data_IF_567449066626
#
_entry.id   IF_567449066626
#
_cell.length_a   1.000
_cell.length_b   1.000
_cell.length_c   1.000
_cell.angle_alpha   90.00
_cell.angle_beta   90.00
_cell.angle_gamma   90.00
#
_symmetry.space_group_name_H-M   'P 1'
#
loop_
_entity.id
_entity.type
_entity.pdbx_description
1 polymer ?
#
# COMPACT_ATOMS: atom_id res chain seq x y z
N UNK A 1 -19.27 -14.28 -20.80
CA UNK A 1 -18.04 -13.20 -20.91
C UNK A 1 -17.61 -13.00 -19.57
N UNK A 2 -16.24 -13.14 -19.41
CA UNK A 2 -15.66 -13.46 -17.94
C UNK A 2 -15.76 -12.18 -16.76
N UNK A 3 -16.05 -11.92 -15.98
CA UNK A 3 -16.11 -10.98 -14.56
C UNK A 3 -14.41 -11.95 -14.24
N UNK A 4 -13.11 -11.13 -14.86
CA UNK A 4 -12.22 -11.40 -14.12
C UNK A 4 -12.10 -10.92 -12.45
N UNK A 5 -12.58 -11.49 -11.76
CA UNK A 5 -13.03 -11.30 -10.35
C UNK A 5 -11.33 -10.69 -10.06
N UNK A 6 -11.81 -9.07 -9.40
CA UNK A 6 -10.87 -8.06 -9.17
C UNK A 6 -10.35 -8.62 -7.27
N UNK A 7 -9.05 -9.27 -7.71
CA UNK A 7 -7.97 -9.82 -7.22
C UNK A 7 -6.50 -9.06 -7.72
N UNK A 8 -6.56 -7.81 -7.76
CA UNK A 8 -5.85 -7.17 -8.10
C UNK A 8 -4.89 -7.24 -6.87
N UNK A 9 -3.60 -7.62 -7.38
CA UNK A 9 -2.75 -8.34 -5.85
C UNK A 9 -2.17 -6.92 -5.29
N UNK A 10 -2.40 -6.39 -3.83
CA UNK A 10 -2.35 -5.62 -2.97
C UNK A 10 -1.41 -4.58 -3.63
N UNK A 11 -0.28 -5.27 -3.85
CA UNK A 11 0.92 -4.24 -4.49
C UNK A 11 0.71 -3.86 -5.66
N UNK A 12 0.10 -4.17 -6.65
CA UNK A 12 -0.37 -3.42 -7.85
C UNK A 12 -1.21 -2.47 -7.62
N UNK A 13 -2.32 -2.69 -6.79
CA UNK A 13 -3.19 -1.43 -6.08
C UNK A 13 -2.87 -0.76 -5.36
N UNK A 14 -1.69 -0.57 -4.26
CA UNK A 14 -1.44 0.44 -3.78
C UNK A 14 0.40 1.33 -4.96
N UNK A 15 0.77 0.11 -5.91
CA UNK A 15 1.32 1.27 -6.49
C UNK A 15 0.62 1.51 -7.83
N UNK A 16 -0.26 1.33 -8.19
CA UNK A 16 -0.85 2.29 -9.01
C UNK A 16 -2.05 3.78 -7.48
N UNK A 17 -2.32 3.41 -6.44
CA UNK A 17 -2.43 4.65 -5.97
C UNK A 17 -1.46 5.06 -5.63
N UNK A 18 -0.41 5.01 -5.40
CA UNK A 18 0.79 5.76 -5.63
C UNK A 18 0.87 7.07 -6.70
N UNK A 19 0.91 5.95 -7.85
CA UNK A 19 0.61 6.84 -9.05
C UNK A 19 0.16 7.78 -9.59
N UNK A 20 -1.27 7.64 -9.26
CA UNK A 20 -2.63 8.25 -9.09
C UNK A 20 -1.92 9.73 -8.03
N UNK A 21 -1.56 9.72 -7.10
CA UNK A 21 -1.19 10.63 -6.15
C UNK A 21 -0.03 11.36 -6.58
N UNK A 22 0.67 10.81 -7.56
CA UNK A 22 2.25 11.39 -8.06
C UNK A 22 2.90 11.38 -6.73
N UNK A 23 3.54 9.86 -5.94
CA UNK A 23 3.70 9.69 -4.88
C UNK A 23 4.81 8.87 -5.28
N UNK A 24 6.03 8.66 -4.53
CA UNK A 24 6.60 7.32 -4.61
C UNK A 24 7.26 6.81 -3.44
N UNK A 25 7.29 5.71 -3.25
CA UNK A 25 8.00 5.34 -1.91
C UNK A 25 8.74 5.44 -1.14
N UNK A 26 9.46 6.30 -1.39
CA UNK A 26 10.06 7.20 -0.48
C UNK A 26 9.05 8.12 -0.17
N UNK A 27 8.71 9.13 -0.30
CA UNK A 27 7.57 9.75 0.30
C UNK A 27 6.54 9.31 1.22
N UNK A 28 6.10 8.58 0.84
CA UNK A 28 5.33 7.40 1.40
C UNK A 28 6.11 7.05 2.76
N UNK A 29 6.64 6.16 2.58
CA UNK A 29 7.71 5.95 3.85
C UNK A 29 8.00 6.98 4.63
N UNK A 30 8.37 8.24 4.49
CA UNK A 30 8.45 9.73 4.95
C UNK A 30 6.78 10.10 5.52
N UNK A 31 5.70 9.85 4.81
CA UNK A 31 4.99 10.02 5.70
C UNK A 31 4.09 9.02 6.58
N UNK A 32 4.42 8.29 6.52
CA UNK A 32 4.08 7.18 6.96
C UNK A 32 4.87 6.62 8.53
N UNK A 33 5.93 7.63 8.69
CA UNK A 33 7.04 7.14 9.37
C UNK A 33 7.75 5.50 9.31
N UNK A 34 7.40 5.02 8.11
CA UNK A 34 8.00 2.88 8.11
C UNK A 34 9.12 3.58 7.33
N UNK A 35 9.96 3.18 7.85
CA UNK A 35 11.19 3.06 6.77
C UNK A 35 11.03 2.36 5.57
N UNK A 36 11.66 3.16 4.60
CA UNK A 36 11.65 2.79 3.58
C UNK A 36 11.66 0.79 2.79
N UNK A 37 13.14 0.69 3.68
CA UNK A 37 12.86 -1.01 3.65
C UNK A 37 11.53 -2.09 3.64
N UNK A 38 11.32 -1.50 5.31
CA UNK A 38 10.14 -1.86 5.66
C UNK A 38 8.92 -1.41 4.24
N UNK A 39 8.65 -0.19 3.99
CA UNK A 39 7.65 -0.26 2.54
C UNK A 39 7.96 -1.28 1.44
N UNK A 40 9.27 -1.25 0.88
CA UNK A 40 9.31 -2.41 0.29
C UNK A 40 9.03 -3.57 0.43
N UNK A 41 9.53 -4.17 1.40
CA UNK A 41 9.59 -5.45 2.35
C UNK A 41 7.89 -5.58 1.73
N UNK A 42 7.35 -5.12 2.57
CA UNK A 42 5.64 -4.90 2.20
C UNK A 42 5.03 -4.95 0.66
N UNK A 43 5.18 -3.99 0.13
CA UNK A 43 5.34 -4.34 -1.16
C UNK A 43 5.77 -5.61 -2.15
N UNK A 44 6.31 -6.15 -1.79
CA UNK A 44 6.71 -7.58 -2.17
C UNK A 44 6.52 -8.41 -1.08
N UNK A 45 5.35 -8.78 -0.12
CA UNK A 45 4.92 -9.19 0.63
C UNK A 45 5.92 -10.35 1.98
N UNK A 46 6.97 -9.49 1.88
CA UNK A 46 8.14 -10.59 2.67
C UNK A 46 7.87 -9.11 4.43
N UNK A 47 6.97 -8.39 4.21
CA UNK A 47 6.89 -7.84 5.22
C UNK A 47 5.68 -7.35 5.70
N UNK A 48 4.52 -7.80 6.75
CA UNK A 48 3.16 -7.12 7.44
C UNK A 48 3.84 -6.13 8.25
N UNK A 49 2.87 -5.06 7.77
CA UNK A 49 2.12 -4.27 8.63
C UNK A 49 1.59 -4.15 9.94
N UNK A 50 1.94 -3.75 11.11
CA UNK A 50 0.85 -3.33 12.19
C UNK A 50 0.03 -3.02 11.60
N UNK A 51 -1.10 -2.58 12.55
CA UNK A 51 -2.24 -1.69 12.59
C UNK A 51 -2.02 -0.61 12.67
N UNK A 52 -1.10 0.10 12.93
CA UNK A 52 -1.36 1.47 13.59
C UNK A 52 -0.31 1.81 12.24
N UNK A 53 0.53 0.78 11.47
CA UNK A 53 0.81 1.41 10.59
C UNK A 53 0.42 1.01 9.00
N UNK A 54 -0.50 -0.04 9.15
CA UNK A 54 -1.91 -0.03 8.22
C UNK A 54 -2.75 1.53 7.68
N UNK A 55 -2.83 1.93 9.13
CA UNK A 55 -3.95 2.93 9.46
C UNK A 55 -3.08 4.32 8.61
N UNK A 56 -1.95 4.40 8.99
CA UNK A 56 -1.39 5.77 8.11
C UNK A 56 -0.85 5.48 7.26
N UNK A 57 -0.57 4.43 6.26
CA UNK A 57 -0.97 4.03 5.03
C UNK A 57 -2.17 4.21 4.39
N UNK A 58 -3.14 4.04 5.57
CA UNK A 58 -4.43 3.76 4.32
C UNK A 58 -5.03 5.42 4.19
N UNK A 59 -4.56 6.50 5.43
CA UNK A 59 -4.83 7.80 5.55
C UNK A 59 -3.82 8.38 4.50
N UNK A 60 -2.60 8.27 4.26
CA UNK A 60 -1.65 8.56 3.03
C UNK A 60 -2.09 8.58 1.72
N UNK A 61 -2.49 7.18 1.25
CA UNK A 61 -3.21 6.85 0.14
C UNK A 61 -4.65 6.81 -0.20
N UNK A 62 -5.36 7.82 1.67
CA UNK A 62 -6.69 7.70 0.97
C UNK A 62 -7.19 6.97 0.49
N UNK A 63 -7.11 5.56 0.90
CA UNK A 63 -7.99 4.37 0.82
C UNK A 63 -8.73 3.80 2.14
N UNK A 64 -9.65 3.19 1.76
CA UNK A 64 -10.14 2.24 3.18
C UNK A 64 -8.72 1.19 3.72
N UNK A 65 -8.74 0.91 5.01
CA UNK A 65 -8.01 0.17 5.69
C UNK A 65 -7.84 -1.77 5.23
N UNK A 66 -9.24 -2.27 5.02
CA UNK A 66 -9.57 -3.29 4.11
C UNK A 66 -8.73 -3.16 2.65
N UNK A 67 -8.45 -2.40 1.71
CA UNK A 67 -7.67 -2.66 0.46
C UNK A 67 -6.16 -2.24 1.01
N UNK A 68 -5.94 -2.85 2.27
CA UNK A 68 -4.43 -3.32 2.31
C UNK A 68 -4.07 -4.59 3.18
N UNK A 69 -5.48 -5.16 3.36
CA UNK A 69 -5.66 -6.42 3.84
C UNK A 69 -6.25 -7.12 2.82
N UNK A 70 -4.68 -8.16 2.51
CA UNK A 70 -4.89 -9.04 1.61
C UNK A 70 -3.24 -9.92 1.95
#
# INVERSE_FOLDING_TARGET
MGGVQMVANRKVFVKARLFELNKTQSELARETSIPRAFVSMWLHGRYILDENQKARVAEVLAIPVEKLMS
#
